data_IF_390251984928
#
_entry.id   IF_390251984928
#
_cell.length_a   1.000
_cell.length_b   1.000
_cell.length_c   1.000
_cell.angle_alpha   90.00
_cell.angle_beta   90.00
_cell.angle_gamma   90.00
#
_symmetry.space_group_name_H-M   'P 1'
#
loop_
_entity.id
_entity.type
_entity.pdbx_description
1 polymer ?
#
# COMPACT_ATOMS: atom_id res chain seq x y z
N UNK A 1 -16.53 5.11 17.94
CA UNK A 1 -16.26 5.35 17.27
C UNK A 1 -17.33 6.66 17.03
N UNK A 2 -16.48 8.27 16.81
CA UNK A 2 -17.29 9.37 15.99
C UNK A 2 -15.98 9.94 15.17
N UNK A 3 -15.81 9.37 14.17
CA UNK A 3 -15.07 9.91 13.07
C UNK A 3 -15.52 11.31 12.39
N UNK A 4 -16.88 10.92 12.51
CA UNK A 4 -17.78 12.85 12.02
C UNK A 4 -19.18 12.05 13.17
N UNK A 5 -19.52 13.66 13.00
CA UNK A 5 -21.05 13.92 13.46
C UNK A 5 -21.64 13.08 12.32
N UNK A 6 -22.64 12.33 12.32
CA UNK A 6 -23.19 11.48 11.24
C UNK A 6 -24.60 12.25 10.84
N UNK A 7 -24.26 12.95 9.89
CA UNK A 7 -25.72 13.73 9.50
C UNK A 7 -26.35 12.95 7.90
N UNK A 8 -27.50 14.21 7.71
CA UNK A 8 -28.22 13.23 6.96
C UNK A 8 -27.34 13.23 5.20
N UNK A 9 -25.89 13.71 5.29
CA UNK A 9 -24.87 13.92 4.03
C UNK A 9 -24.10 13.03 4.25
N UNK A 10 -23.56 11.84 5.30
CA UNK A 10 -22.84 10.86 5.34
C UNK A 10 -22.99 9.30 4.66
N UNK A 11 -21.90 9.13 4.04
CA UNK A 11 -22.31 7.65 3.15
C UNK A 11 -21.30 6.97 3.79
N UNK A 12 -21.68 5.74 3.94
CA UNK A 12 -20.51 4.22 4.72
C UNK A 12 -20.38 3.32 3.62
N UNK A 13 -20.55 4.02 2.18
CA UNK A 13 -19.96 3.48 0.42
C UNK A 13 -18.52 3.81 0.32
N UNK A 14 -17.11 2.56 0.51
CA UNK A 14 -16.31 3.11 0.29
C UNK A 14 -16.52 3.13 -1.34
N UNK A 15 -15.03 4.34 -1.73
CA UNK A 15 -14.68 4.47 -3.16
C UNK A 15 -13.85 3.06 -3.21
N UNK A 16 -13.63 2.63 -3.88
CA UNK A 16 -13.02 0.50 -3.99
C UNK A 16 -12.65 0.66 -5.57
N UNK A 17 -13.46 1.32 -6.42
CA UNK A 17 -13.30 1.20 -8.13
C UNK A 17 -12.72 2.61 -8.75
N UNK A 18 -11.88 2.93 -9.21
CA UNK A 18 -11.40 4.03 -9.89
C UNK A 18 -12.17 5.01 -10.89
N UNK A 19 -12.46 6.08 -10.53
CA UNK A 19 -13.71 7.18 -11.05
C UNK A 19 -12.89 7.30 -12.55
N UNK A 20 -13.20 6.91 -13.55
CA UNK A 20 -13.32 7.28 -15.54
C UNK A 20 -12.37 8.79 -15.50
N UNK A 21 -12.41 9.89 -14.71
CA UNK A 21 -11.47 10.76 -15.02
C UNK A 21 -10.77 10.52 -14.26
N UNK A 22 -10.12 9.59 -13.24
CA UNK A 22 -9.01 9.60 -12.75
C UNK A 22 -7.68 8.70 -13.58
N UNK A 23 -8.43 7.66 -14.06
CA UNK A 23 -7.48 6.20 -15.03
C UNK A 23 -6.52 7.46 -15.83
N UNK A 24 -5.29 7.52 -15.47
CA UNK A 24 -4.11 7.88 -16.17
C UNK A 24 -3.80 7.03 -17.71
N UNK A 25 -3.75 7.89 -18.42
CA UNK A 25 -3.19 7.48 -20.19
C UNK A 25 -2.28 6.28 -19.77
N UNK A 26 -1.94 5.10 -20.00
CA UNK A 26 -1.18 4.25 -20.42
C UNK A 26 -0.21 5.07 -21.58
N UNK A 27 0.74 4.46 -20.91
CA UNK A 27 2.47 5.06 -21.98
C UNK A 27 2.47 4.30 -23.13
N UNK A 28 2.42 4.74 -23.82
CA UNK A 28 2.96 3.54 -25.31
C UNK A 28 4.18 2.69 -25.24
N UNK A 29 4.47 1.36 -26.12
CA UNK A 29 5.00 0.46 -25.24
C UNK A 29 5.69 0.28 -23.68
N UNK A 30 4.30 0.62 -22.99
CA UNK A 30 4.20 0.17 -21.64
C UNK A 30 4.42 -1.23 -21.31
N UNK A 31 4.95 -2.11 -20.31
CA UNK A 31 5.52 -1.39 -19.20
C UNK A 31 7.17 -0.94 -19.81
N UNK A 32 7.95 -1.12 -21.12
CA UNK A 32 8.61 -0.70 -21.34
C UNK A 32 8.76 0.83 -21.78
N UNK A 33 8.23 1.42 -21.54
CA UNK A 33 8.75 2.45 -22.04
C UNK A 33 9.77 3.81 -20.98
N UNK A 34 10.34 4.12 -21.57
CA UNK A 34 11.71 4.63 -21.30
C UNK A 34 13.02 3.74 -20.97
N UNK A 35 12.46 2.71 -21.01
CA UNK A 35 13.82 1.20 -21.35
C UNK A 35 14.86 1.03 -22.15
N UNK A 36 15.87 1.39 -22.18
CA UNK A 36 17.11 1.35 -23.28
C UNK A 36 17.25 -0.37 -23.54
N UNK A 37 18.05 -0.37 -24.46
CA UNK A 37 17.59 -1.46 -25.41
C UNK A 37 18.72 -2.68 -24.16
N UNK A 38 19.51 -2.09 -23.72
CA UNK A 38 19.78 -3.33 -22.81
C UNK A 38 18.90 -3.82 -21.41
N UNK A 39 18.67 -3.08 -20.71
CA UNK A 39 17.62 -2.93 -19.83
C UNK A 39 16.12 -3.84 -20.81
N UNK A 40 15.98 -3.88 -21.92
CA UNK A 40 14.98 -4.89 -22.64
C UNK A 40 15.60 -6.32 -22.92
N UNK A 41 16.58 -6.36 -23.49
CA UNK A 41 17.65 -7.71 -23.46
C UNK A 41 17.28 -8.51 -22.15
N UNK A 42 17.84 -7.83 -20.81
CA UNK A 42 17.95 -8.05 -19.94
C UNK A 42 16.38 -8.96 -19.55
N UNK A 43 15.45 -7.69 -19.85
CA UNK A 43 14.18 -8.55 -19.56
C UNK A 43 13.56 -9.57 -20.32
N UNK A 44 14.43 -9.48 -21.70
CA UNK A 44 13.43 -10.84 -22.17
C UNK A 44 14.72 -12.45 -21.49
N UNK A 45 15.87 -12.13 -21.60
CA UNK A 45 16.52 -13.11 -20.34
C UNK A 45 16.01 -13.43 -19.24
N UNK A 46 15.66 -12.73 -18.62
CA UNK A 46 14.69 -12.66 -17.12
C UNK A 46 13.55 -13.24 -17.13
N UNK A 47 12.65 -12.81 -18.49
CA UNK A 47 10.81 -13.58 -18.78
C UNK A 47 11.31 -14.94 -19.70
N UNK A 48 11.96 -14.99 -20.19
CA UNK A 48 12.41 -15.96 -21.13
C UNK A 48 13.34 -17.35 -20.80
N UNK A 49 14.58 -17.12 -20.34
CA UNK A 49 15.59 -17.94 -19.37
C UNK A 49 15.27 -18.09 -17.87
N UNK A 50 15.15 -17.37 -17.37
CA UNK A 50 15.42 -17.28 -15.68
C UNK A 50 14.00 -17.90 -15.07
N UNK A 51 12.67 -17.21 -15.71
CA UNK A 51 11.70 -17.34 -15.33
C UNK A 51 11.20 -18.65 -14.75
N UNK A 52 11.41 -19.60 -16.02
CA UNK A 52 10.98 -21.07 -16.22
C UNK A 52 11.78 -21.87 -15.38
N UNK A 53 12.80 -21.49 -15.13
CA UNK A 53 14.03 -22.07 -13.92
C UNK A 53 13.52 -21.73 -12.63
N UNK A 54 13.07 -20.17 -12.34
CA UNK A 54 12.80 -20.13 -10.92
C UNK A 54 11.30 -20.86 -10.91
N UNK A 55 9.64 -21.30 -11.56
CA UNK A 55 9.52 -21.66 -11.24
C UNK A 55 9.36 -23.36 -10.83
N UNK A 56 10.48 -23.83 -11.99
CA UNK A 56 10.93 -25.60 -11.66
C UNK A 56 11.37 -25.36 -10.25
N UNK A 57 11.87 -24.39 -9.46
CA UNK A 57 12.62 -25.09 -8.37
C UNK A 57 11.66 -24.69 -7.15
N UNK A 58 10.21 -23.95 -7.18
CA UNK A 58 9.70 -23.76 -6.56
C UNK A 58 9.02 -24.73 -5.90
N UNK A 59 8.38 -25.24 -4.71
CA UNK A 59 7.86 -26.18 -3.96
C UNK A 59 6.38 -25.67 -3.74
N UNK A 60 5.66 -26.59 -3.29
CA UNK A 60 4.44 -26.55 -2.76
C UNK A 60 3.08 -26.22 -3.74
N UNK A 61 1.83 -25.94 -3.91
CA UNK A 61 1.14 -25.71 -4.92
C UNK A 61 1.20 -24.43 -5.15
N UNK A 62 0.85 -24.12 -6.51
CA UNK A 62 0.78 -22.79 -6.83
C UNK A 62 -0.11 -21.72 -6.47
N UNK A 63 -0.14 -20.90 -6.42
CA UNK A 63 -1.35 -19.40 -6.54
C UNK A 63 -2.23 -18.98 -7.57
N UNK A 64 -2.99 -19.74 -7.22
CA UNK A 64 -4.42 -19.46 -8.25
C UNK A 64 -4.06 -17.83 -9.06
N UNK A 65 -3.18 -17.09 -8.62
CA UNK A 65 -2.64 -15.66 -9.16
C UNK A 65 -1.93 -15.82 -9.46
N UNK A 66 -0.72 -16.77 -9.42
CA UNK A 66 0.21 -16.67 -9.47
C UNK A 66 1.12 -16.44 -11.39
N UNK A 67 0.03 -16.56 -12.16
CA UNK A 67 0.54 -15.92 -13.52
C UNK A 67 0.07 -14.50 -13.89
N UNK A 68 -0.69 -14.22 -13.09
CA UNK A 68 -1.14 -12.62 -12.76
C UNK A 68 0.18 -11.90 -12.52
N UNK A 69 0.41 -12.47 -11.33
CA UNK A 69 1.49 -11.89 -10.50
C UNK A 69 3.05 -11.86 -11.40
N UNK A 70 2.82 -12.52 -12.43
CA UNK A 70 4.12 -12.55 -13.28
C UNK A 70 3.95 -12.13 -14.58
N UNK A 71 2.87 -10.78 -14.85
CA UNK A 71 2.72 -10.12 -15.51
C UNK A 71 4.15 -9.01 -16.05
N UNK A 72 4.55 -8.71 -17.10
CA UNK A 72 5.78 -7.55 -17.25
C UNK A 72 6.24 -6.65 -16.59
N UNK A 73 5.09 -6.06 -15.89
CA UNK A 73 4.68 -4.74 -15.10
C UNK A 73 5.55 -5.32 -14.26
N UNK A 74 4.98 -6.27 -13.88
CA UNK A 74 5.62 -7.05 -12.31
C UNK A 74 6.97 -7.40 -12.71
N UNK A 75 7.46 -8.11 -13.34
CA UNK A 75 9.28 -8.37 -13.84
C UNK A 75 9.72 -7.05 -14.01
N UNK A 76 9.36 -6.26 -14.98
CA UNK A 76 10.35 -4.82 -14.73
C UNK A 76 10.49 -4.14 -13.41
N UNK A 77 9.33 -4.50 -12.47
CA UNK A 77 9.31 -4.11 -11.45
C UNK A 77 10.48 -4.46 -10.44
N UNK A 78 10.76 -6.09 -10.34
CA UNK A 78 11.65 -6.44 -9.70
C UNK A 78 13.23 -6.42 -10.16
N UNK A 79 13.34 -6.01 -11.39
CA UNK A 79 14.91 -5.67 -12.14
C UNK A 79 14.57 -4.26 -11.82
N UNK A 80 13.59 -3.26 -11.51
CA UNK A 80 13.80 -2.02 -10.74
C UNK A 80 14.72 -1.82 -9.49
N UNK A 81 13.82 -2.42 -9.04
CA UNK A 81 14.33 -2.95 -7.74
C UNK A 81 15.85 -2.93 -7.17
N UNK A 82 16.21 -4.01 -7.84
CA UNK A 82 17.68 -4.68 -8.09
C UNK A 82 18.98 -4.08 -8.76
N UNK A 83 18.13 -2.42 -9.16
CA UNK A 83 19.10 -1.77 -9.91
C UNK A 83 19.64 -2.45 -11.50
N UNK A 84 18.60 -3.18 -11.73
CA UNK A 84 18.84 -3.66 -13.06
C UNK A 84 20.01 -4.88 -12.63
N UNK A 85 19.86 -5.64 -11.69
CA UNK A 85 20.85 -6.81 -11.44
C UNK A 85 20.16 -7.91 -11.46
N UNK A 86 20.44 -8.95 -12.57
CA UNK A 86 19.83 -9.81 -12.89
C UNK A 86 19.57 -10.68 -11.77
N UNK A 87 21.03 -11.15 -11.58
CA UNK A 87 21.16 -12.49 -10.63
C UNK A 87 20.25 -12.41 -9.30
N UNK A 88 20.52 -11.04 -8.87
CA UNK A 88 19.60 -10.35 -7.82
C UNK A 88 18.34 -10.48 -7.59
N UNK A 89 17.71 -9.97 -9.04
CA UNK A 89 16.62 -10.17 -9.42
C UNK A 89 15.58 -11.93 -9.76
N UNK A 90 16.76 -12.38 -9.97
CA UNK A 90 16.17 -13.69 -9.94
C UNK A 90 15.83 -14.26 -8.73
N UNK A 91 16.81 -14.01 -7.65
CA UNK A 91 16.94 -14.49 -6.16
C UNK A 91 15.53 -14.10 -5.82
N UNK A 92 15.27 -12.60 -5.83
CA UNK A 92 14.38 -11.78 -5.17
C UNK A 92 13.10 -12.28 -5.96
N UNK A 93 12.60 -12.96 -6.71
CA UNK A 93 11.82 -12.71 -6.94
C UNK A 93 11.65 -14.36 -6.95
N UNK A 94 12.09 -15.45 -6.97
CA UNK A 94 11.60 -16.80 -6.54
C UNK A 94 11.67 -16.55 -5.08
N UNK A 95 12.36 -16.04 -4.27
CA UNK A 95 11.98 -15.78 -2.86
C UNK A 95 10.73 -15.07 -2.09
N UNK A 96 9.64 -14.86 -3.06
CA UNK A 96 8.81 -14.05 -3.36
C UNK A 96 7.90 -15.21 -3.71
N UNK A 97 8.14 -15.59 -4.76
CA UNK A 97 6.82 -16.60 -4.88
C UNK A 97 6.57 -17.93 -4.23
N UNK A 98 8.09 -18.68 -3.56
CA UNK A 98 7.90 -19.24 -2.74
C UNK A 98 7.34 -18.56 -1.53
N UNK A 99 7.62 -17.52 -1.31
CA UNK A 99 6.72 -16.90 0.27
C UNK A 99 5.48 -16.65 -0.28
N UNK A 100 4.86 -16.55 -1.04
CA UNK A 100 3.53 -16.40 -1.64
C UNK A 100 2.84 -17.73 -2.10
N UNK A 101 3.41 -19.12 -2.25
CA UNK A 101 2.92 -20.17 -1.95
C UNK A 101 2.75 -20.96 -0.57
N UNK A 102 3.67 -20.35 0.54
CA UNK A 102 3.74 -20.56 1.96
C UNK A 102 2.60 -19.80 2.78
N UNK A 103 2.46 -18.20 2.05
CA UNK A 103 1.89 -17.74 2.84
C UNK A 103 0.56 -17.02 2.68
N UNK A 104 0.41 -17.31 1.44
CA UNK A 104 -1.19 -17.02 0.77
C UNK A 104 -1.75 -15.89 0.50
N UNK A 105 -1.28 -14.76 0.17
CA UNK A 105 -1.86 -13.13 0.45
C UNK A 105 -3.37 -12.54 0.20
N UNK A 106 -3.48 -13.30 -0.99
CA UNK A 106 -4.73 -13.36 -1.45
C UNK A 106 -6.06 -14.15 -1.17
N UNK A 107 -5.73 -15.64 -0.58
CA UNK A 107 -6.71 -16.43 0.36
C UNK A 107 -7.11 -15.88 1.23
N UNK A 108 -8.58 -15.61 1.38
CA UNK A 108 -9.36 -15.24 2.16
C UNK A 108 -9.50 -16.23 3.42
N UNK A 109 -8.84 -16.78 4.13
CA UNK A 109 -9.11 -18.04 4.86
C UNK A 109 -9.40 -17.58 5.80
N UNK A 110 -10.07 -16.58 6.76
CA UNK A 110 -10.64 -16.73 7.73
C UNK A 110 -11.68 -15.58 8.45
N UNK A 111 -12.64 -16.45 9.43
CA UNK A 111 -13.67 -15.35 10.19
C UNK A 111 -13.19 -14.51 10.69
N UNK A 112 -11.94 -14.39 11.11
CA UNK A 112 -11.32 -13.47 11.82
C UNK A 112 -11.00 -11.94 10.73
N UNK A 113 -10.71 -11.62 9.77
CA UNK A 113 -10.70 -10.92 9.13
C UNK A 113 -11.60 -9.49 9.03
N UNK A 114 -12.77 -10.17 8.99
CA UNK A 114 -13.93 -9.24 9.55
C UNK A 114 -13.80 -8.73 11.07
N UNK A 115 -13.29 -9.19 11.98
CA UNK A 115 -13.04 -8.74 13.24
C UNK A 115 -12.12 -8.04 13.28
N UNK A 116 -10.59 -8.09 12.60
CA UNK A 116 -10.01 -6.99 11.95
C UNK A 116 -10.33 -5.79 11.41
N UNK A 117 -11.04 -5.82 10.29
CA UNK A 117 -11.73 -4.77 9.45
C UNK A 117 -12.25 -4.00 10.25
N UNK A 118 -13.16 -4.65 11.27
CA UNK A 118 -13.92 -4.02 12.06
C UNK A 118 -13.72 -3.11 13.03
N UNK A 119 -12.04 -2.94 13.58
CA UNK A 119 -11.50 -2.08 14.59
C UNK A 119 -11.19 -0.76 13.71
N UNK A 120 -11.43 -0.69 11.93
CA UNK A 120 -11.31 0.43 11.54
C UNK A 120 -10.23 0.97 11.35
N UNK A 121 -8.98 0.59 11.92
CA UNK A 121 -7.60 0.60 11.90
C UNK A 121 -6.99 1.02 10.86
N UNK A 122 -7.54 -0.13 9.40
CA UNK A 122 -7.04 0.20 8.19
C UNK A 122 -7.91 -0.18 7.08
N UNK A 123 -8.02 0.52 5.76
CA UNK A 123 -8.81 0.32 4.65
C UNK A 123 -8.71 0.91 3.96
N UNK A 124 -9.63 0.70 2.62
CA UNK A 124 -9.22 1.54 1.11
C UNK A 124 -10.17 2.58 1.25
N UNK A 125 -9.98 3.57 0.78
CA UNK A 125 -10.70 4.47 0.22
C UNK A 125 -10.32 5.81 -0.92
N UNK A 126 -10.44 5.66 -1.90
CA UNK A 126 -10.62 6.44 -2.71
C UNK A 126 -9.01 6.35 -3.68
N UNK A 127 -8.85 7.56 -4.49
CA UNK A 127 -7.73 7.03 -5.46
C UNK A 127 -6.89 8.42 -5.29
N UNK A 128 -5.59 8.46 -5.37
CA UNK A 128 -5.21 9.65 -5.70
C UNK A 128 -4.99 9.98 -6.96
N UNK A 129 -4.61 11.46 -7.26
CA UNK A 129 -4.77 12.28 -8.54
C UNK A 129 -3.91 11.09 -9.81
N UNK A 130 -3.22 10.31 -9.46
CA UNK A 130 -2.22 9.15 -10.54
C UNK A 130 -3.07 8.02 -10.42
N UNK A 131 -3.68 7.81 -10.26
CA UNK A 131 -5.20 6.75 -9.97
C UNK A 131 -4.46 5.84 -9.53
N UNK A 132 -3.70 5.96 -8.22
CA UNK A 132 -3.23 5.27 -7.05
C UNK A 132 -4.39 4.87 -6.01
N UNK A 133 -4.47 3.77 -5.66
CA UNK A 133 -5.31 3.42 -4.40
C UNK A 133 -4.87 3.99 -3.33
N UNK A 134 -5.61 4.57 -2.73
CA UNK A 134 -6.04 5.23 -1.28
C UNK A 134 -5.56 3.87 0.11
N UNK A 135 -4.69 3.55 0.72
CA UNK A 135 -4.63 3.00 1.92
C UNK A 135 -4.54 3.40 2.63
N UNK A 136 -5.81 3.81 4.05
CA UNK A 136 -5.66 4.51 5.22
C UNK A 136 -5.38 3.42 5.94
N UNK A 137 -4.59 4.04 6.68
CA UNK A 137 -3.95 3.68 8.27
C UNK A 137 -4.58 4.82 9.65
N UNK A 138 -4.93 4.18 10.31
CA UNK A 138 -6.07 4.99 12.01
C UNK A 138 -5.05 4.84 13.14
N UNK A 139 -3.69 5.42 13.00
CA UNK A 139 -2.58 4.90 13.82
C UNK A 139 -3.62 4.58 15.53
N UNK A 140 -3.80 5.49 15.86
CA UNK A 140 -4.60 5.39 17.18
C UNK A 140 -5.13 4.14 17.62
N UNK A 141 -5.59 3.11 16.32
CA UNK A 141 -6.42 2.02 16.40
C UNK A 141 -5.49 0.85 16.62
N UNK A 142 -4.22 1.13 16.40
CA UNK A 142 -3.12 -0.22 16.47
C UNK A 142 -3.26 -0.99 17.82
N UNK A 143 -3.19 -0.39 19.01
CA UNK A 143 -3.27 -1.01 20.04
C UNK A 143 -4.81 -1.41 20.17
N UNK A 144 -5.75 -1.57 19.55
CA UNK A 144 -7.51 -2.33 19.64
C UNK A 144 -6.79 -3.54 18.79
N UNK A 145 -5.56 -3.93 18.61
CA UNK A 145 -5.55 -5.17 17.70
C UNK A 145 -5.12 -6.09 18.93
N UNK A 146 -5.97 -7.57 18.71
CA UNK A 146 -5.75 -8.89 20.02
C UNK A 146 -4.46 -9.75 19.59
N UNK A 147 -4.39 -10.13 18.16
CA UNK A 147 -3.74 -11.11 17.35
C UNK A 147 -2.87 -10.06 16.20
N UNK A 148 -1.43 -9.53 16.40
CA UNK A 148 -1.25 -8.58 15.47
C UNK A 148 -0.77 -9.87 13.99
N UNK A 149 -0.38 -11.32 14.09
CA UNK A 149 0.04 -11.58 13.04
C UNK A 149 -1.25 -11.20 12.08
N UNK A 150 -2.33 -11.83 12.71
CA UNK A 150 -3.57 -11.81 11.64
C UNK A 150 -4.12 -10.06 11.38
N UNK A 151 -3.36 -9.03 12.11
CA UNK A 151 -3.81 -7.99 11.76
C UNK A 151 -2.33 -7.49 10.63
N UNK A 152 -1.14 -8.43 10.46
CA UNK A 152 -0.14 -8.00 9.43
C UNK A 152 -0.88 -8.44 8.29
N UNK A 153 -1.40 -9.81 8.35
CA UNK A 153 -1.79 -10.73 7.20
C UNK A 153 -3.26 -9.47 6.39
N UNK A 154 -3.95 -9.26 7.23
CA UNK A 154 -5.39 -8.63 7.26
C UNK A 154 -3.94 -7.16 6.07
N UNK A 155 -3.31 -6.33 6.90
CA UNK A 155 -2.10 -5.43 5.99
C UNK A 155 -1.76 -6.27 4.50
N UNK A 156 -1.37 -7.13 4.55
CA UNK A 156 -1.06 -7.62 2.98
C UNK A 156 -2.34 -7.59 2.26
N UNK A 157 -3.08 -8.50 2.81
CA UNK A 157 -4.26 -8.58 2.00
C UNK A 157 -5.05 -7.35 1.59
N UNK A 158 -5.11 -6.47 2.05
CA UNK A 158 -5.54 -5.12 2.08
C UNK A 158 -4.13 -4.19 0.84
N UNK A 159 -3.17 -4.69 1.07
CA UNK A 159 -2.50 -4.57 -0.29
C UNK A 159 -2.65 -5.14 -1.64
N UNK A 160 -2.84 -6.19 -1.40
CA UNK A 160 -3.41 -7.03 -2.58
C UNK A 160 -4.43 -6.97 -3.22
N UNK A 161 -5.30 -6.27 -2.33
CA UNK A 161 -6.38 -5.63 -2.75
C UNK A 161 -6.58 -4.23 -3.60
N UNK A 162 -5.52 -3.76 -2.78
CA UNK A 162 -5.37 -2.56 -3.48
C UNK A 162 -4.81 -2.77 -5.28
N UNK A 163 -3.37 -3.26 -5.17
CA UNK A 163 -2.99 -4.33 -6.74
C UNK A 163 -4.19 -4.40 -7.36
N UNK A 164 -5.15 -5.39 -7.33
CA UNK A 164 -6.45 -5.53 -7.60
C UNK A 164 -7.11 -4.29 -8.49
N UNK A 165 -6.89 -3.29 -7.74
CA UNK A 165 -7.90 -2.12 -8.37
C UNK A 165 -7.32 -1.33 -8.88
N UNK A 166 -5.60 -1.11 -8.97
CA UNK A 166 -4.88 -0.28 -10.22
C UNK A 166 -5.51 -0.61 -11.32
N UNK A 167 -5.61 0.67 -12.00
CA UNK A 167 -5.76 0.47 -13.74
C UNK A 167 -4.54 0.03 -14.26
N UNK A 168 -4.85 -0.20 -15.10
CA UNK A 168 -3.49 -0.20 -16.49
C UNK A 168 -2.48 0.86 -16.58
N UNK A 169 -1.29 0.60 -16.04
CA UNK A 169 -0.24 1.61 -16.65
C UNK A 169 -0.12 2.29 -15.10
N UNK A 170 -0.93 2.20 -13.84
CA UNK A 170 -0.66 2.20 -11.97
C UNK A 170 -0.17 1.39 -11.70
N UNK A 171 0.54 1.57 -10.89
CA UNK A 171 2.05 -0.11 -10.46
C UNK A 171 2.10 0.02 -8.93
N UNK A 172 1.69 1.61 -8.23
CA UNK A 172 2.21 1.69 -7.04
C UNK A 172 0.45 2.48 -5.89
N UNK A 173 0.58 2.02 -4.97
CA UNK A 173 -0.54 2.58 -3.63
C UNK A 173 0.31 3.68 -3.29
N UNK A 174 -0.67 4.30 -2.83
CA UNK A 174 -0.56 5.56 -1.80
C UNK A 174 -1.18 5.41 -0.65
N UNK A 175 0.21 5.31 0.85
CA UNK A 175 -0.75 5.43 1.82
C UNK A 175 -0.67 6.54 3.09
N UNK A 176 -1.75 6.78 3.24
CA UNK A 176 -2.51 7.61 4.32
C UNK A 176 -2.03 7.35 5.99
N UNK A 177 -1.47 7.59 6.64
CA UNK A 177 -1.50 7.28 8.10
C UNK A 177 -1.99 8.56 8.77
N UNK A 178 -3.06 8.17 9.29
CA UNK A 178 -3.77 9.34 10.59
C UNK A 178 -3.23 9.36 11.71
N UNK A 179 -2.76 10.39 12.22
CA UNK A 179 -2.19 10.19 13.83
C UNK A 179 -2.72 11.18 14.60
N UNK A 180 -3.84 11.50 14.25
CA UNK A 180 -4.88 11.99 15.63
C UNK A 180 -5.39 11.80 16.77
N UNK A 181 -4.80 11.33 18.07
CA UNK A 181 -5.23 11.00 18.98
C UNK A 181 -4.16 9.95 19.24
N UNK A 182 -2.91 9.87 18.55
CA UNK A 182 -2.19 8.73 18.66
C UNK A 182 -1.04 9.04 19.39
N UNK A 183 -0.62 8.04 20.19
CA UNK A 183 0.71 7.78 21.39
C UNK A 183 1.36 6.74 21.32
N UNK A 184 2.39 6.55 22.12
CA UNK A 184 3.16 5.11 22.04
C UNK A 184 2.31 4.21 22.45
N UNK A 185 1.36 4.07 23.17
CA UNK A 185 0.59 3.08 23.88
C UNK A 185 -0.75 2.68 22.75
N UNK A 186 -0.98 3.77 22.18
CA UNK A 186 -1.99 2.90 21.46
C UNK A 186 -2.04 2.60 19.92
N UNK A 187 -0.72 3.38 19.62
CA UNK A 187 -0.29 2.73 18.47
C UNK A 187 -0.19 1.07 18.14
N UNK A 188 0.64 0.55 17.01
CA UNK A 188 1.12 -0.47 16.82
C UNK A 188 2.00 -1.08 17.79
N UNK A 189 2.81 -2.09 17.73
CA UNK A 189 3.99 -2.16 18.86
C UNK A 189 4.97 -2.17 17.60
N UNK A 190 6.47 -1.75 17.90
CA UNK A 190 7.31 -1.49 16.98
C UNK A 190 7.84 -2.85 16.54
N UNK A 191 7.85 -3.46 17.18
CA UNK A 191 8.19 -4.97 16.42
C UNK A 191 7.11 -5.23 15.25
N UNK A 192 5.85 -5.41 15.50
CA UNK A 192 4.98 -5.57 14.63
C UNK A 192 5.08 -4.27 13.07
N UNK A 193 5.26 -3.38 13.59
CA UNK A 193 5.93 -2.24 12.62
C UNK A 193 6.71 -2.61 11.56
N UNK A 194 7.76 -2.85 12.13
CA UNK A 194 9.11 -3.49 11.73
C UNK A 194 9.19 -4.88 11.36
N UNK A 195 8.13 -5.85 11.59
CA UNK A 195 7.95 -7.00 10.81
C UNK A 195 7.24 -6.55 9.34
N UNK A 196 6.39 -6.33 9.14
CA UNK A 196 5.26 -5.78 8.67
C UNK A 196 6.27 -4.57 7.29
N UNK A 197 7.24 -4.04 7.70
CA UNK A 197 8.19 -3.11 6.60
C UNK A 197 8.84 -4.20 6.37
N UNK A 198 9.62 -5.03 6.88
CA UNK A 198 10.53 -6.15 6.86
C UNK A 198 9.94 -6.90 5.16
N UNK A 199 8.80 -7.38 5.52
CA UNK A 199 7.48 -8.07 4.86
C UNK A 199 7.90 -7.68 3.24
N UNK A 200 6.92 -5.89 3.25
CA UNK A 200 6.78 -5.26 2.05
C UNK A 200 8.49 -4.55 1.64
N UNK A 201 9.30 -4.87 2.33
CA UNK A 201 10.99 -3.92 1.59
C UNK A 201 10.92 -5.75 0.88
N UNK A 202 11.07 -6.83 1.19
CA UNK A 202 11.72 -8.06 0.16
C UNK A 202 10.33 -8.41 -0.89
N UNK A 203 9.25 -8.39 -0.25
CA UNK A 203 8.34 -9.40 -1.12
C UNK A 203 7.01 -8.17 -2.13
N UNK A 204 6.92 -6.96 -1.74
CA UNK A 204 6.46 -5.56 -2.62
C UNK A 204 7.77 -4.88 -2.90
N UNK A 205 8.53 -4.98 -3.88
CA UNK A 205 9.39 -4.18 -4.12
C UNK A 205 8.16 -2.87 -5.33
N UNK A 206 9.20 -1.63 -4.85
CA UNK A 206 8.63 -0.16 -5.76
C UNK A 206 7.10 0.19 -5.73
N UNK A 207 6.73 -0.70 -4.81
CA UNK A 207 4.94 -0.39 -4.68
C UNK A 207 4.20 0.76 -4.09
N UNK A 208 5.11 1.15 -3.34
CA UNK A 208 4.93 2.36 -2.38
C UNK A 208 5.52 3.81 -3.59
N UNK A 209 4.22 4.33 -3.48
CA UNK A 209 4.31 5.55 -4.86
C UNK A 209 4.08 7.06 -3.74
N UNK A 210 3.80 6.99 -3.00
CA UNK A 210 3.63 8.17 -1.95
C UNK A 210 3.22 7.20 -0.48
N UNK A 211 4.03 7.93 0.52
CA UNK A 211 3.26 7.16 2.06
C UNK A 211 3.39 9.14 2.80
N UNK A 212 1.97 9.43 3.22
CA UNK A 212 1.45 10.99 3.49
C UNK A 212 1.60 10.37 5.49
N UNK A 213 1.85 11.16 6.34
CA UNK A 213 1.61 11.02 7.89
C UNK A 213 0.98 12.27 7.88
N UNK A 214 -0.13 11.90 8.11
CA UNK A 214 -1.45 13.38 8.38
C UNK A 214 -1.53 13.39 10.06
N UNK A 215 -1.80 14.19 10.50
CA UNK A 215 -1.67 14.97 11.29
C UNK A 215 -0.58 14.29 12.86
N UNK A 216 0.83 14.78 12.43
CA UNK A 216 1.49 14.01 12.89
C UNK A 216 1.95 14.44 14.81
N UNK A 217 1.43 13.31 15.30
CA UNK A 217 1.57 13.72 16.61
C UNK A 217 3.21 14.04 17.40
N UNK A 218 3.43 14.29 18.42
CA UNK A 218 4.25 14.50 18.85
C UNK A 218 5.46 13.69 18.87
N UNK A 219 5.43 12.39 18.82
CA UNK A 219 6.62 11.80 18.86
C UNK A 219 6.94 11.13 17.70
N UNK A 220 6.35 11.55 16.36
CA UNK A 220 6.95 10.90 15.40
C UNK A 220 8.34 11.33 14.89
N UNK A 221 9.29 12.07 15.65
CA UNK A 221 10.40 12.01 15.33
C UNK A 221 11.10 10.80 16.13
N UNK A 222 10.63 10.58 16.75
CA UNK A 222 11.21 9.03 17.70
C UNK A 222 11.11 7.91 17.18
N UNK A 223 9.60 7.95 16.34
CA UNK A 223 9.15 6.93 15.66
C UNK A 223 10.26 6.59 14.51
N UNK A 224 10.50 7.97 13.62
CA UNK A 224 10.87 7.84 12.38
C UNK A 224 12.23 7.19 12.47
N UNK A 225 13.58 7.96 13.63
CA UNK A 225 14.46 7.72 13.99
C UNK A 225 14.52 5.80 13.96
N UNK A 226 13.61 5.28 14.30
CA UNK A 226 13.35 3.64 15.16
C UNK A 226 13.21 2.70 14.17
N UNK A 227 12.02 3.62 12.75
CA UNK A 227 12.34 2.51 11.46
C UNK A 227 13.02 2.94 10.49
N UNK A 228 13.80 3.90 10.30
CA UNK A 228 14.74 4.90 9.07
C UNK A 228 15.66 3.31 8.61
N UNK A 229 16.34 2.91 9.94
CA UNK A 229 17.20 1.92 8.95
C UNK A 229 16.73 0.66 8.60
N UNK A 230 15.33 0.44 8.48
CA UNK A 230 14.81 -0.56 7.41
C UNK A 230 14.05 0.20 6.03
N UNK A 231 14.67 1.27 5.74
CA UNK A 231 14.05 2.10 4.68
C UNK A 231 15.41 2.47 4.00
N UNK A 232 15.38 2.52 2.52
CA UNK A 232 15.91 2.81 1.32
C UNK A 232 16.24 3.94 1.54
N UNK A 233 16.71 4.89 0.91
CA UNK A 233 16.73 6.73 0.91
C UNK A 233 15.60 6.91 -0.54
N UNK A 234 15.08 6.00 -1.35
CA UNK A 234 14.24 6.57 -2.48
C UNK A 234 12.48 6.03 -1.43
N UNK A 235 12.64 5.29 -0.76
CA UNK A 235 11.27 5.06 0.39
C UNK A 235 11.36 6.13 1.28
N UNK A 236 12.44 6.51 1.98
CA UNK A 236 12.33 7.52 2.93
C UNK A 236 11.88 9.02 2.03
N UNK A 237 12.27 9.15 0.74
CA UNK A 237 11.72 10.14 0.43
C UNK A 237 10.47 10.52 -0.30
N UNK A 238 9.93 9.27 0.04
CA UNK A 238 8.63 8.81 -0.47
C UNK A 238 7.41 8.90 0.85
N UNK A 239 8.07 9.85 2.34
CA UNK A 239 7.37 10.11 3.26
C UNK A 239 7.10 11.80 3.47
N UNK A 240 5.89 11.61 3.51
CA UNK A 240 5.71 13.70 3.70
C UNK A 240 4.56 13.47 4.46
N UNK A 241 4.33 14.37 5.46
CA UNK A 241 3.87 14.89 6.21
C UNK A 241 2.59 15.95 5.57
N UNK A 242 1.31 16.41 6.76
CA UNK A 242 0.42 16.66 6.37
C UNK A 242 -0.82 17.13 6.77
N UNK A 243 -1.46 17.67 7.51
CA UNK A 243 -2.73 18.21 8.22
C UNK A 243 -3.85 18.45 7.48
N UNK A 244 -5.07 18.49 7.77
CA UNK A 244 -5.91 18.69 6.81
C UNK A 244 -6.54 20.13 6.50
N UNK A 245 -5.81 21.47 7.67
CA UNK A 245 -5.62 22.84 6.78
C UNK A 245 -4.39 22.91 6.05
N UNK A 246 -3.52 22.17 5.82
CA UNK A 246 -2.33 22.39 5.16
C UNK A 246 -1.06 23.06 5.84
N UNK A 247 -1.58 23.22 7.16
CA UNK A 247 -0.26 23.93 7.75
C UNK A 247 0.36 23.03 8.47
N UNK A 248 2.17 23.66 8.57
CA UNK A 248 3.00 22.93 9.22
C UNK A 248 3.00 23.10 10.62
N UNK A 249 2.76 22.04 11.60
CA UNK A 249 2.50 22.28 12.67
C UNK A 249 4.37 21.87 13.61
N UNK A 250 5.16 21.72 12.42
CA UNK A 250 6.51 20.78 12.75
C UNK A 250 7.63 20.59 11.79
N UNK A 251 8.80 20.70 11.89
CA UNK A 251 9.85 20.67 11.24
C UNK A 251 9.83 19.05 10.22
N UNK A 252 9.80 18.77 9.17
CA UNK A 252 10.08 17.79 8.25
C UNK A 252 11.19 17.44 8.79
N UNK A 253 10.87 16.14 8.76
CA UNK A 253 12.35 14.93 8.94
C UNK A 253 12.99 14.90 7.91
N UNK A 254 14.65 14.87 8.08
CA UNK A 254 15.48 14.90 7.06
C UNK A 254 15.49 14.00 6.16
N UNK A 255 15.39 14.33 5.09
CA UNK A 255 15.61 12.93 3.71
C UNK A 255 14.28 12.67 3.12
N UNK A 256 13.13 12.82 4.05
CA UNK A 256 11.64 13.27 3.31
C UNK A 256 11.31 14.21 2.35
N UNK A 257 10.19 13.50 1.98
CA UNK A 257 9.70 14.71 0.90
C UNK A 257 8.90 16.20 1.54
N UNK A 258 8.76 16.15 2.95
CA UNK A 258 8.51 17.11 3.77
C UNK A 258 7.12 17.07 3.66
N UNK A 259 6.63 18.66 3.88
CA UNK A 259 5.48 18.91 4.03
C UNK A 259 4.24 19.38 2.65
N UNK A 260 3.36 18.69 2.89
CA UNK A 260 2.26 18.77 1.21
C UNK A 260 1.25 19.40 1.95
N UNK A 261 0.01 19.97 1.01
CA UNK A 261 -0.67 19.88 0.86
C UNK A 261 -1.48 18.21 0.50
N UNK A 262 -2.38 17.54 1.35
CA UNK A 262 -3.19 16.67 0.71
C UNK A 262 -3.83 16.97 -0.53
N UNK A 263 -4.50 17.89 -0.70
CA UNK A 263 -5.28 18.40 -1.86
C UNK A 263 -4.40 18.58 -3.01
N UNK A 264 -3.35 18.19 -3.24
CA UNK A 264 -1.96 18.77 -4.02
C UNK A 264 -2.11 16.97 -4.62
N UNK A 265 -2.63 15.93 -4.15
CA UNK A 265 -1.84 14.85 -4.51
C UNK A 265 -3.32 13.87 -4.64
N UNK A 266 -4.35 14.22 -4.15
CA UNK A 266 -5.87 13.87 -3.76
C UNK A 266 -7.07 14.70 -3.97
N UNK A 267 -7.58 14.02 -5.22
CA UNK A 267 -9.09 14.97 -5.26
C UNK A 267 -10.03 15.42 -4.06
N UNK A 268 -10.45 16.32 -3.46
CA UNK A 268 -10.97 16.73 -2.59
C UNK A 268 -12.82 15.26 -2.02
N UNK A 269 -12.96 15.32 -3.82
CA UNK A 269 -13.73 14.01 -3.67
C UNK A 269 -14.01 13.00 -3.10
N UNK A 270 -12.35 12.44 -3.42
CA UNK A 270 -11.77 10.96 -2.63
C UNK A 270 -11.10 11.18 -1.43
N UNK A 271 -11.11 12.38 -0.80
CA UNK A 271 -11.02 12.11 0.53
C UNK A 271 -11.27 12.28 1.88
N UNK A 272 -11.30 11.56 2.64
CA UNK A 272 -12.57 12.09 3.65
C UNK A 272 -12.24 13.09 4.25
N UNK A 273 -13.80 13.96 4.52
CA UNK A 273 -13.40 15.57 5.52
C UNK A 273 -12.12 15.21 7.04
N UNK A 274 -12.39 14.25 7.49
CA UNK A 274 -11.21 14.20 8.64
C UNK A 274 -10.19 14.06 8.17
N UNK A 275 -9.92 14.27 6.80
CA UNK A 275 -8.30 14.36 6.07
C UNK A 275 -8.67 15.74 5.44
N UNK A 276 -9.20 16.46 5.42
CA UNK A 276 -9.56 17.76 5.17
C UNK A 276 -10.14 17.77 3.14
N UNK A 277 -10.47 16.91 2.69
CA UNK A 277 -11.53 16.33 1.82
C UNK A 277 -12.81 16.88 1.54
N UNK A 278 -14.12 16.48 1.03
CA UNK A 278 -15.06 16.75 0.67
C UNK A 278 -15.86 15.59 0.48
N UNK A 279 -15.52 14.40 0.87
CA UNK A 279 -16.30 12.87 0.95
C UNK A 279 -16.72 12.91 2.44
N UNK A 280 -17.60 12.94 2.51
CA UNK A 280 -17.98 12.63 4.57
C UNK A 280 -18.51 11.08 4.45
N UNK A 281 -17.36 10.52 4.64
CA UNK A 281 -16.94 9.13 4.63
C UNK A 281 -17.31 8.26 6.15
N UNK A 282 -18.15 7.68 6.81
CA UNK A 282 -18.24 6.84 7.75
C UNK A 282 -17.95 5.78 7.99
N UNK A 283 -16.73 4.92 8.45
CA UNK A 283 -16.70 3.47 8.08
C UNK A 283 -17.51 2.66 8.84
N UNK A 284 -18.35 1.81 8.53
CA UNK A 284 -19.59 1.30 8.75
C UNK A 284 -18.88 -0.51 8.58
N UNK A 285 -18.72 -1.52 9.05
CA UNK A 285 -18.29 -2.60 9.21
C UNK A 285 -18.71 -3.54 7.66
N UNK A 286 -20.45 -3.34 8.66
CA UNK A 286 -21.22 -4.19 7.66
C UNK A 286 -21.16 -3.83 6.35
N UNK A 287 -21.13 -2.50 5.96
CA UNK A 287 -21.56 -1.98 4.20
C UNK A 287 -19.98 -1.78 3.70
N UNK A 288 -19.28 -1.59 4.51
CA UNK A 288 -17.87 -1.57 3.99
C UNK A 288 -17.25 -3.12 3.85
N UNK A 289 -17.39 -4.29 4.12
CA UNK A 289 -17.09 -5.80 4.24
C UNK A 289 -17.88 -5.78 3.12
N UNK A 290 -18.93 -5.72 2.91
CA UNK A 290 -20.01 -6.31 2.15
C UNK A 290 -19.34 -5.55 0.54
N UNK A 291 -19.58 -4.17 0.18
CA UNK A 291 -18.44 -3.60 -0.34
C UNK A 291 -17.42 -4.00 -1.09
N UNK A 292 -16.45 -4.24 0.26
CA UNK A 292 -14.85 -4.78 0.05
C UNK A 292 -15.22 -6.66 -0.50
N UNK A 293 -15.90 -7.15 -0.34
CA UNK A 293 -16.14 -8.36 -0.72
C UNK A 293 -16.55 -8.39 -1.86
N UNK A 294 -17.94 -7.38 -2.69
CA UNK A 294 -18.09 -7.82 -3.71
C UNK A 294 -16.96 -6.98 -4.87
N UNK A 295 -16.67 -6.02 -4.59
CA UNK A 295 -15.56 -5.55 -5.23
C UNK A 295 -14.75 -6.45 -6.77
N UNK A 296 -14.26 -7.47 -6.06
CA UNK A 296 -13.72 -8.74 -6.97
C UNK A 296 -14.01 -10.12 -6.79
N UNK A 297 -15.21 -10.06 -6.79
CA UNK A 297 -16.00 -11.37 -7.16
C UNK A 297 -16.27 -11.91 -8.36
#
# INVERSE_FOLDING_TARGET
>A
MKLAVTNADSTSTPILTIPPNLIPPVPENHPFNGLSTEQKRMFDTFRNQELPLILNELTGTPCPEEQDFLSDECLVRYLKATKWQLDESVVRLQDTLQWRRDFRPRENRWEDMKTICAIGGQYLNGFDKKGRPLLVNVARLGGSVKNYDDSVRFSLYLMERAMMAMPKGVSQVCVLTEFSGSNMFNGYPMSVTIKYLDILGKHYPELLGQSVVVHPSWYIPVLYKLVKPFMDPVTLAKICFATSDGRQEKKAEQGTGGWIRLLDIVDASMLPVELGGDYNFVFNINEYWKAFMANHA
#
